data_IF_241280029454
#
_entry.id   IF_241280029454
#
_cell.length_a   1.000
_cell.length_b   1.000
_cell.length_c   1.000
_cell.angle_alpha   90.00
_cell.angle_beta   90.00
_cell.angle_gamma   90.00
#
_symmetry.space_group_name_H-M   'P 1'
#
loop_
_entity.id
_entity.type
_entity.pdbx_description
1 polymer ?
#
# COMPACT_ATOMS: atom_id res chain seq x y z
N UNK A 1 -11.12 -1.28 -5.33
CA UNK A 1 -11.21 -2.48 -3.82
C UNK A 1 -11.73 -3.44 -4.65
N UNK A 2 -10.49 -4.46 -5.09
CA UNK A 2 -10.76 -5.82 -6.01
C UNK A 2 -11.06 -6.89 -4.94
N UNK A 3 -11.92 -7.00 -4.58
CA UNK A 3 -12.22 -7.97 -3.38
C UNK A 3 -12.39 -9.39 -4.22
N UNK A 4 -12.25 -10.71 -3.72
CA UNK A 4 -12.36 -12.03 -4.08
C UNK A 4 -13.12 -12.66 -3.23
N UNK A 5 -14.30 -12.81 -2.85
CA UNK A 5 -15.16 -13.39 -1.99
C UNK A 5 -15.76 -14.97 -2.60
N UNK A 6 -15.05 -15.83 -1.97
CA UNK A 6 -15.47 -17.08 -2.46
C UNK A 6 -16.46 -18.12 -1.07
N UNK A 7 -17.24 -18.02 -0.96
CA UNK A 7 -18.03 -18.53 0.01
C UNK A 7 -17.17 -19.78 0.69
N UNK A 8 -16.60 -20.82 -0.58
CA UNK A 8 -15.85 -21.88 0.32
C UNK A 8 -14.10 -21.69 0.20
N UNK A 9 -13.41 -20.88 -0.86
CA UNK A 9 -12.20 -20.88 -1.09
C UNK A 9 -11.47 -19.95 -0.10
N UNK A 10 -12.60 -18.66 0.80
CA UNK A 10 -12.04 -17.82 1.70
C UNK A 10 -11.98 -16.53 0.93
N UNK A 11 -11.71 -15.47 1.32
CA UNK A 11 -11.44 -13.97 0.92
C UNK A 11 -9.80 -13.59 0.35
N UNK A 12 -10.07 -13.20 -0.57
CA UNK A 12 -8.46 -12.66 -0.97
C UNK A 12 -8.33 -10.87 -1.71
N UNK A 13 -7.28 -9.79 -0.69
CA UNK A 13 -7.78 -8.75 -1.37
C UNK A 13 -6.26 -8.55 -1.35
N UNK A 14 -6.17 -8.15 -2.69
CA UNK A 14 -5.11 -7.73 -3.28
C UNK A 14 -4.65 -6.06 -3.20
N UNK A 15 -3.72 -5.37 -2.33
CA UNK A 15 -3.20 -4.70 -1.95
C UNK A 15 -1.76 -4.24 -2.82
N UNK A 16 -1.27 -3.45 -3.59
CA UNK A 16 0.09 -3.19 -4.36
C UNK A 16 0.37 -1.84 -4.34
N UNK A 17 1.59 -1.87 -4.45
CA UNK A 17 2.78 -0.47 -4.67
C UNK A 17 2.71 -0.70 -6.22
N UNK A 18 2.98 0.75 -7.09
CA UNK A 18 3.60 0.55 -8.19
C UNK A 18 4.73 1.34 -8.02
N UNK A 19 5.74 0.89 -8.68
CA UNK A 19 6.53 1.89 -9.00
C UNK A 19 6.89 2.29 -10.37
N UNK A 20 6.18 3.51 -10.46
CA UNK A 20 6.15 4.08 -11.63
C UNK A 20 8.02 4.57 -12.36
N UNK A 21 8.73 4.69 -11.49
CA UNK A 21 10.49 4.98 -12.53
C UNK A 21 10.79 3.59 -12.73
N UNK A 22 10.43 2.85 -11.83
CA UNK A 22 11.40 1.37 -12.63
C UNK A 22 10.22 0.38 -13.45
N UNK A 23 8.88 0.59 -13.60
CA UNK A 23 8.06 -0.67 -14.30
C UNK A 23 7.31 -1.53 -13.24
N UNK A 24 7.80 -1.29 -11.81
CA UNK A 24 7.76 -2.75 -11.01
C UNK A 24 6.44 -2.59 -9.93
N UNK A 25 6.00 -3.96 -10.13
CA UNK A 25 4.60 -3.80 -8.96
C UNK A 25 5.03 -4.74 -7.97
N UNK A 26 4.54 -4.39 -6.43
CA UNK A 26 4.30 -5.78 -5.56
C UNK A 26 2.96 -5.49 -5.24
N UNK A 27 2.23 -6.70 -4.64
CA UNK A 27 1.05 -7.02 -4.47
C UNK A 27 0.87 -8.56 -3.24
N UNK A 28 0.51 -7.83 -2.49
CA UNK A 28 0.18 -8.22 -0.99
C UNK A 28 -0.91 -8.95 -1.33
N UNK A 29 -1.72 -10.29 -1.23
CA UNK A 29 -2.88 -10.98 -1.16
C UNK A 29 -3.02 -10.92 0.63
N UNK A 30 -4.21 -10.49 1.21
CA UNK A 30 -4.42 -10.62 2.31
C UNK A 30 -5.45 -11.43 2.44
N UNK A 31 -5.94 -11.94 3.34
CA UNK A 31 -6.92 -13.27 3.69
C UNK A 31 -7.82 -12.46 4.21
N UNK A 32 -8.23 -11.56 5.65
CA UNK A 32 -8.63 -11.16 6.53
C UNK A 32 -9.19 -9.62 6.14
N UNK A 33 -8.95 -8.74 6.47
CA UNK A 33 -9.54 -7.27 6.42
C UNK A 33 -8.46 -6.31 5.41
N UNK A 34 -9.13 -5.09 4.75
CA UNK A 34 -8.27 -3.92 4.19
C UNK A 34 -8.14 -3.08 5.21
N UNK A 35 -7.14 -3.18 5.92
CA UNK A 35 -7.09 -2.19 7.79
C UNK A 35 -5.72 -0.97 6.66
N UNK A 36 -5.89 0.23 7.17
CA UNK A 36 -4.60 0.69 6.99
C UNK A 36 -3.29 0.29 7.73
N UNK A 37 -3.51 -0.78 8.89
CA UNK A 37 -2.30 -1.72 9.08
C UNK A 37 -1.39 -2.66 7.67
N UNK A 38 -2.79 -3.38 7.29
CA UNK A 38 -2.48 -3.96 6.25
C UNK A 38 -1.79 -3.38 5.10
N UNK A 39 -2.78 -2.33 4.55
CA UNK A 39 -2.20 -1.12 3.28
C UNK A 39 -0.41 -0.61 4.23
N UNK A 40 -0.33 -0.44 5.08
CA UNK A 40 1.06 -0.02 5.59
C UNK A 40 2.28 -1.08 5.22
N UNK A 41 1.76 -2.26 5.86
CA UNK A 41 1.99 -3.57 5.86
C UNK A 41 2.69 -3.87 4.31
N UNK A 42 1.81 -4.04 2.81
CA UNK A 42 2.18 -3.65 1.60
C UNK A 42 3.20 -3.04 1.33
N UNK A 43 3.32 -1.44 1.38
CA UNK A 43 4.37 -0.25 1.56
C UNK A 43 5.45 -1.34 2.27
N UNK A 44 5.78 -1.57 3.63
CA UNK A 44 7.07 -1.92 4.21
C UNK A 44 7.51 -3.44 3.61
N UNK A 45 6.78 -4.32 3.03
CA UNK A 45 6.84 -5.64 2.28
C UNK A 45 7.54 -5.13 0.94
N UNK A 46 7.21 -4.16 0.07
CA UNK A 46 7.53 -4.05 -0.92
C UNK A 46 8.76 -3.15 -0.91
N UNK A 47 8.92 -2.80 -0.02
CA UNK A 47 10.42 -1.57 0.39
C UNK A 47 11.28 -2.91 1.19
N UNK A 48 11.39 -3.71 1.40
CA UNK A 48 12.44 -4.56 2.38
C UNK A 48 12.35 -5.38 1.07
N UNK A 49 11.37 -6.23 0.09
CA UNK A 49 11.43 -7.39 -0.94
C UNK A 49 12.21 -6.51 -2.05
N UNK A 50 12.18 -4.85 -2.41
CA UNK A 50 12.18 -4.33 -3.63
C UNK A 50 12.69 -3.17 -3.89
N UNK A 51 11.89 -2.15 -2.81
CA UNK A 51 12.31 -0.56 -2.45
C UNK A 51 13.90 -0.28 -2.41
N UNK A 52 14.29 -1.14 -1.08
CA UNK A 52 15.65 -0.62 -0.51
C UNK A 52 16.54 -1.45 -1.21
N UNK A 53 16.64 -1.99 -2.20
CA UNK A 53 17.85 -2.83 -3.11
C UNK A 53 17.72 -1.88 -4.46
N UNK A 54 16.45 -1.15 -4.84
CA UNK A 54 16.49 -0.15 -5.96
C UNK A 54 17.13 0.84 -5.52
N UNK A 55 16.77 1.58 -4.10
CA UNK A 55 17.18 2.89 -3.65
C UNK A 55 17.89 2.77 -2.33
N UNK A 56 19.32 2.31 -2.61
CA UNK A 56 19.84 1.90 -1.21
C UNK A 56 20.40 3.07 0.05
N UNK A 57 20.36 4.60 -1.28
CA UNK A 57 20.47 5.71 -0.14
C UNK A 57 19.24 6.99 -0.53
N UNK A 58 18.14 6.08 -0.18
CA UNK A 58 16.83 6.96 -0.53
C UNK A 58 16.61 7.40 1.14
N UNK A 59 16.48 8.97 1.39
CA UNK A 59 16.55 9.15 2.61
C UNK A 59 14.55 9.45 2.72
N UNK A 60 14.27 9.60 1.47
CA UNK A 60 12.25 9.95 1.69
C UNK A 60 11.69 9.06 0.55
N UNK A 61 10.66 8.72 0.65
CA UNK A 61 9.42 7.96 0.01
C UNK A 61 8.24 8.42 0.15
N UNK A 62 8.15 8.65 -1.55
CA UNK A 62 6.47 9.57 -1.82
C UNK A 62 5.85 8.52 -2.05
N UNK A 63 4.76 8.34 -1.50
CA UNK A 63 3.33 7.60 -1.26
C UNK A 63 2.66 8.57 -1.85
N UNK A 64 2.01 7.90 -3.47
CA UNK A 64 0.92 8.44 -3.77
C UNK A 64 -0.69 7.28 -4.16
N UNK A 65 -1.67 8.16 -3.29
CA UNK A 65 -2.56 7.10 -2.72
C UNK A 65 -4.17 7.95 -3.18
N UNK A 66 -5.07 6.97 -3.39
CA UNK A 66 -6.60 7.96 -3.64
C UNK A 66 -7.41 8.51 -2.60
N UNK A 67 -6.50 8.26 -1.49
CA UNK A 67 -7.72 8.58 -0.48
C UNK A 67 -9.14 8.41 0.39
N UNK A 68 -9.05 6.55 -0.22
CA UNK A 68 -10.89 6.36 0.53
C UNK A 68 -9.95 5.12 1.23
N UNK A 69 -10.72 4.31 1.68
CA UNK A 69 -10.90 2.90 2.75
C UNK A 69 -9.75 3.02 3.42
N UNK A 70 -8.58 1.87 3.25
CA UNK A 70 -7.54 1.89 3.87
C UNK A 70 -6.24 2.64 4.09
N UNK A 71 -6.28 3.44 3.08
CA UNK A 71 -5.04 4.58 2.60
C UNK A 71 -6.18 5.91 3.15
N UNK A 72 -7.17 6.19 4.00
CA UNK A 72 -7.74 7.16 3.68
C UNK A 72 -7.65 8.24 4.35
N UNK A 73 -8.04 10.19 3.53
CA UNK A 73 -7.43 10.83 4.31
C UNK A 73 -7.74 11.32 5.46
N UNK A 74 -8.74 10.57 6.10
CA UNK A 74 -9.17 11.08 6.92
C UNK A 74 -8.88 9.65 8.28
N UNK A 75 -8.77 8.64 7.81
CA UNK A 75 -8.41 7.90 8.90
C UNK A 75 -7.02 7.77 9.98
N UNK A 76 -7.09 8.18 11.20
CA UNK A 76 -5.83 7.90 11.72
C UNK A 76 -4.86 7.42 11.80
N UNK A 77 -5.53 5.70 11.82
CA UNK A 77 -5.13 4.24 12.08
C UNK A 77 -4.05 4.59 10.59
N UNK A 78 -4.07 4.94 9.27
CA UNK A 78 -3.59 5.54 8.29
C UNK A 78 -2.46 5.79 8.55
N UNK A 79 -2.14 7.50 9.13
CA UNK A 79 -1.46 8.32 9.53
C UNK A 79 -0.39 7.60 10.76
N UNK A 80 -0.97 6.48 11.95
CA UNK A 80 -0.34 5.96 12.96
C UNK A 80 0.86 5.21 12.48
N UNK A 81 0.21 4.08 11.52
CA UNK A 81 1.06 3.03 10.68
C UNK A 81 2.12 3.64 9.80
N UNK A 82 1.81 4.76 9.04
CA UNK A 82 3.00 5.32 8.48
C UNK A 82 3.84 6.22 9.18
N UNK A 83 3.57 6.95 10.26
CA UNK A 83 4.34 6.91 11.20
C UNK A 83 5.41 5.31 12.21
N UNK A 84 4.84 4.66 12.36
CA UNK A 84 5.65 3.17 12.66
C UNK A 84 6.65 3.44 11.71
N UNK A 85 6.26 3.41 10.35
CA UNK A 85 7.04 2.88 9.03
C UNK A 85 8.01 3.99 8.72
N UNK A 86 8.05 4.97 9.03
CA UNK A 86 8.96 6.32 8.75
C UNK A 86 9.65 6.20 10.04
N UNK A 87 9.42 5.65 11.22
CA UNK A 87 10.54 4.90 12.35
C UNK A 87 11.08 3.97 12.30
N UNK A 88 10.44 2.96 11.78
CA UNK A 88 11.34 1.55 11.50
C UNK A 88 12.08 1.52 10.11
N UNK A 89 12.10 2.38 9.17
CA UNK A 89 13.16 2.70 8.11
C UNK A 89 14.01 3.54 8.38
N UNK A 90 13.53 4.93 9.02
CA UNK A 90 14.28 6.07 9.02
C UNK A 90 14.86 6.59 7.74
N UNK A 91 12.90 7.00 7.52
CA UNK A 91 13.03 7.47 6.34
C UNK A 91 11.40 8.56 6.35
N UNK A 92 11.69 9.35 5.57
CA UNK A 92 10.48 10.46 6.00
C UNK A 92 9.81 9.85 4.57
N UNK A 93 8.50 9.98 4.76
CA UNK A 93 7.14 9.51 4.32
C UNK A 93 6.10 10.52 3.52
N UNK A 94 6.47 11.37 2.49
CA UNK A 94 5.55 12.08 2.00
C UNK A 94 4.30 11.26 1.41
N UNK A 95 2.94 11.80 2.03
CA UNK A 95 1.53 11.15 1.37
C UNK A 95 1.57 12.62 0.45
N UNK A 96 0.82 11.77 -0.22
CA UNK A 96 -0.28 12.69 -1.23
C UNK A 96 -1.08 12.22 -2.04
N UNK A 97 -2.36 13.35 -1.72
CA UNK A 97 -3.56 12.44 -2.33
C UNK A 97 -4.41 12.78 -3.20
N UNK A 98 -4.84 11.95 -4.34
CA UNK A 98 -5.82 12.44 -5.28
C UNK A 98 -7.42 12.96 -4.65
N UNK A 99 -7.51 14.26 -5.55
CA UNK A 99 -8.97 14.46 -5.43
C UNK A 99 -10.28 13.54 -4.88
N UNK A 100 -10.68 13.77 -4.55
CA UNK A 100 -12.03 13.47 -4.71
C UNK A 100 -12.59 13.20 -6.20
N UNK A 101 -12.58 11.89 -6.54
CA UNK A 101 -13.43 12.02 -8.15
C UNK A 101 -12.35 11.47 -9.36
N UNK A 102 -11.16 11.37 -8.69
CA UNK A 102 -9.91 11.43 -9.55
C UNK A 102 -8.88 10.23 -10.00
N UNK A 103 -9.66 8.89 -9.39
CA UNK A 103 -9.46 7.93 -9.45
C UNK A 103 -8.60 7.45 -10.87
N UNK A 104 -8.81 7.68 -11.96
CA UNK A 104 -8.90 7.63 -13.42
C UNK A 104 -7.56 8.17 -13.75
N UNK A 105 -6.87 9.08 -12.41
CA UNK A 105 -5.29 8.83 -13.16
C UNK A 105 -4.33 8.40 -12.15
N UNK A 106 -5.25 7.56 -11.37
CA UNK A 106 -4.32 7.14 -10.51
C UNK A 106 -3.93 5.52 -11.69
N UNK A 107 -1.98 6.04 -11.67
CA UNK A 107 -1.42 4.85 -12.94
C UNK A 107 -1.51 3.45 -11.94
N UNK A 108 -1.66 2.82 -10.88
CA UNK A 108 -1.63 1.85 -10.91
C UNK A 108 -2.66 0.88 -11.26
N UNK A 109 -3.50 1.48 -11.65
CA UNK A 109 -5.14 1.28 -12.45
C UNK A 109 -4.77 0.78 -13.68
N UNK A 110 -4.01 1.91 -14.09
CA UNK A 110 -4.01 1.78 -15.90
C UNK A 110 -2.38 1.22 -16.29
N UNK A 111 -1.84 0.95 -15.48
CA UNK A 111 -0.31 0.57 -15.63
C UNK A 111 -0.25 -0.94 -15.06
N UNK A 112 -0.80 -1.47 -14.27
CA UNK A 112 -0.30 -2.47 -13.23
C UNK A 112 -1.86 -3.35 -12.93
N UNK A 113 -2.70 -2.97 -12.46
CA UNK A 113 -4.01 -3.60 -12.09
C UNK A 113 -4.82 -3.78 -13.62
N UNK A 114 -4.70 -2.86 -14.63
CA UNK A 114 -5.79 -3.59 -15.84
C UNK A 114 -4.59 -4.72 -16.23
N UNK A 115 -3.52 -4.91 -16.26
CA UNK A 115 -2.82 -5.84 -16.83
C UNK A 115 -2.78 -7.63 -15.56
N UNK A 116 -3.38 -7.14 -14.55
CA UNK A 116 -3.12 -8.50 -13.56
C UNK A 116 -4.73 -8.66 -13.89
N UNK A 117 -5.76 -7.93 -14.55
CA UNK A 117 -7.11 -8.27 -14.78
C UNK A 117 -7.11 -8.90 -15.91
N UNK A 118 -6.42 -8.83 -17.23
CA UNK A 118 -6.11 -9.39 -18.12
C UNK A 118 -5.71 -10.90 -18.02
N UNK A 119 -4.46 -11.14 -17.33
CA UNK A 119 -4.14 -12.12 -17.26
C UNK A 119 -4.79 -13.21 -16.14
N UNK A 120 -5.96 -12.48 -15.52
CA UNK A 120 -6.80 -13.34 -15.10
C UNK A 120 -7.98 -13.83 -16.04
N UNK A 121 -7.98 -13.31 -17.16
CA UNK A 121 -9.42 -13.46 -17.97
C UNK A 121 -9.41 -14.56 -18.06
N UNK A 122 -10.56 -15.89 -18.10
CA UNK A 122 -11.01 -16.92 -18.25
C UNK A 122 -9.73 -18.16 -17.65
N UNK A 123 -9.56 -17.53 -16.39
CA UNK A 123 -8.49 -18.39 -15.61
C UNK A 123 -9.45 -18.87 -13.85
N UNK A 124 -9.52 -19.70 -14.06
CA UNK A 124 -10.75 -20.28 -12.77
C UNK A 124 -9.75 -19.67 -11.61
N UNK A 125 -10.45 -19.11 -10.39
CA UNK A 125 -9.64 -18.46 -9.32
C UNK A 125 -9.93 -19.41 -8.17
N UNK A 126 -9.51 -20.52 -8.33
CA UNK A 126 -9.94 -21.91 -7.26
C UNK A 126 -9.11 -22.04 -5.73
N UNK A 127 -8.32 -20.51 -5.51
CA UNK A 127 -7.94 -20.73 -4.41
C UNK A 127 -6.69 -19.31 -3.63
N UNK A 128 -6.99 -18.86 -3.19
CA UNK A 128 -6.16 -17.46 -2.40
C UNK A 128 -4.54 -17.78 -3.31
N UNK A 129 -3.82 -19.17 -3.17
CA UNK A 129 -2.56 -19.26 -3.83
C UNK A 129 -2.64 -19.03 -5.38
N UNK A 130 -3.92 -19.57 -5.92
CA UNK A 130 -4.22 -19.36 -7.44
C UNK A 130 -3.99 -17.56 -7.69
N UNK A 131 -4.49 -16.83 -7.39
CA UNK A 131 -4.73 -15.36 -7.18
C UNK A 131 -3.60 -15.00 -7.08
N UNK A 132 -2.85 -15.18 -5.75
CA UNK A 132 -1.09 -14.81 -6.23
C UNK A 132 -0.52 -15.22 -6.89
N UNK A 133 0.09 -16.47 -7.20
CA UNK A 133 0.40 -16.81 -8.61
C UNK A 133 0.13 -16.07 -10.09
N UNK A 134 -1.25 -15.98 -10.22
CA UNK A 134 -1.29 -15.34 -11.12
C UNK A 134 -0.92 -13.72 -11.37
N UNK A 135 -1.49 -13.10 -9.98
CA UNK A 135 -0.75 -12.00 -10.03
C UNK A 135 0.44 -11.66 -10.08
N UNK A 136 1.44 -12.69 -9.62
CA UNK A 136 2.81 -12.39 -10.11
C UNK A 136 3.62 -13.24 -11.27
N UNK A 137 2.41 -13.77 -11.93
CA UNK A 137 3.32 -14.13 -13.29
C UNK A 137 2.60 -13.00 -14.49
N UNK A 138 2.02 -11.60 -13.93
CA UNK A 138 1.72 -10.82 -15.02
C UNK A 138 3.08 -10.14 -15.25
N UNK A 139 3.17 -10.02 -16.82
CA UNK A 139 4.27 -9.30 -17.36
C UNK A 139 3.83 -8.88 -18.58
N UNK A 140 4.24 -7.55 -18.99
CA UNK A 140 4.14 -6.93 -20.52
C UNK A 140 5.63 -6.60 -21.27
N UNK A 141 4.96 -6.22 -22.63
CA UNK A 141 6.10 -6.45 -23.31
C UNK A 141 7.05 -5.33 -23.06
N UNK A 142 6.37 -4.33 -22.60
CA UNK A 142 6.91 -2.60 -22.16
C UNK A 142 7.01 -3.11 -20.99
N UNK A 143 7.99 -4.49 -20.54
CA UNK A 143 8.61 -4.37 -19.14
C UNK A 143 8.16 -4.42 -17.56
N UNK A 144 6.86 -3.99 -17.94
CA UNK A 144 6.13 -4.75 -16.41
C UNK A 144 6.74 -5.95 -15.99
N UNK A 145 6.78 -5.71 -14.52
CA UNK A 145 7.45 -6.77 -13.89
C UNK A 145 6.65 -7.07 -12.34
N UNK A 146 5.87 -7.88 -11.73
CA UNK A 146 5.36 -7.49 -10.56
C UNK A 146 5.47 -8.96 -9.83
N UNK A 147 5.57 -8.58 -8.56
CA UNK A 147 5.98 -9.71 -7.94
C UNK A 147 4.53 -9.82 -6.61
N UNK A 148 4.73 -10.97 -6.43
CA UNK A 148 3.51 -11.10 -5.02
C UNK A 148 3.38 -12.02 -4.35
N UNK A 149 2.63 -11.77 -3.38
CA UNK A 149 2.85 -12.66 -2.07
C UNK A 149 1.98 -12.69 -1.35
N UNK A 150 1.31 -14.11 -0.30
CA UNK A 150 -0.08 -14.26 0.56
C UNK A 150 0.49 -13.37 1.86
N UNK A 151 -0.06 -12.32 2.26
CA UNK A 151 -0.35 -12.00 3.60
C UNK A 151 -1.08 -12.71 4.47
N UNK A 152 -0.79 -13.62 5.26
CA UNK A 152 -1.71 -14.37 6.07
C UNK A 152 -2.03 -13.64 7.18
N UNK A 153 -1.39 -12.65 7.76
CA UNK A 153 -1.34 -11.82 8.96
C UNK A 153 -2.76 -11.65 9.37
N UNK A 154 -3.56 -11.60 10.24
CA UNK A 154 -4.82 -11.03 10.98
C UNK A 154 -4.62 -9.69 11.24
N UNK A 155 -5.53 -8.59 10.30
CA UNK A 155 -5.55 -7.51 10.87
C UNK A 155 -7.20 -7.40 11.35
N UNK A 156 -7.17 -6.58 12.53
CA UNK A 156 -8.31 -6.44 13.00
C UNK A 156 -9.01 -4.80 12.78
N UNK A 157 -10.64 -5.25 13.08
CA UNK A 157 -11.14 -3.99 12.24
C UNK A 157 -11.34 -3.11 13.27
N UNK A 158 -12.08 -1.73 13.70
CA UNK A 158 -12.44 -1.00 14.29
C UNK A 158 -11.10 -0.97 15.76
N UNK A 159 -10.04 -0.85 15.57
CA UNK A 159 -8.43 -0.17 15.94
C UNK A 159 -8.98 1.39 15.96
N UNK A 160 -9.41 1.62 17.21
CA UNK A 160 -9.22 3.09 17.42
C UNK A 160 -7.74 3.80 17.95
N UNK A 161 -7.73 4.80 17.93
CA UNK A 161 -6.82 5.78 17.37
C UNK A 161 -6.51 6.76 18.45
N UNK A 162 -6.60 6.51 19.74
CA UNK A 162 -6.72 8.01 20.95
C UNK A 162 -6.03 9.18 20.50
N UNK A 163 -6.24 10.82 20.82
CA UNK A 163 -6.24 11.51 20.46
C UNK A 163 -4.60 12.39 21.00
N UNK A 164 -3.92 11.41 21.74
CA UNK A 164 -2.52 11.54 21.95
C UNK A 164 -1.79 11.18 21.12
N UNK A 165 -1.63 9.88 20.61
CA UNK A 165 -1.28 9.15 19.32
C UNK A 165 -1.28 9.80 18.38
N UNK A 166 -2.22 10.59 18.34
CA UNK A 166 -2.26 11.58 17.23
C UNK A 166 -1.63 12.80 16.89
N UNK A 167 -1.49 13.67 18.45
CA UNK A 167 -0.52 14.90 18.69
C UNK A 167 1.01 14.48 18.58
N UNK A 168 1.08 13.30 18.95
CA UNK A 168 2.62 12.92 18.83
C UNK A 168 2.88 12.06 17.36
N UNK A 169 2.24 12.41 16.82
CA UNK A 169 2.81 12.04 15.37
C UNK A 169 3.94 13.53 14.82
N UNK A 170 4.97 12.65 14.20
CA UNK A 170 5.79 13.92 13.49
C UNK A 170 5.16 14.22 12.27
N UNK A 171 4.34 14.55 11.71
CA UNK A 171 3.55 15.70 10.84
C UNK A 171 3.72 16.65 10.32
N UNK A 172 4.40 16.90 9.45
CA UNK A 172 4.05 17.99 8.63
C UNK A 172 3.44 18.40 7.13
N UNK A 173 2.29 19.37 7.40
CA UNK A 173 1.30 18.87 6.42
C UNK A 173 1.89 20.27 5.87
N UNK A 174 1.18 19.85 3.95
CA UNK A 174 1.98 20.84 2.95
C UNK A 174 0.97 22.42 3.27
N UNK A 175 1.92 23.28 2.59
CA UNK A 175 1.20 24.19 1.71
C UNK A 175 0.18 24.44 0.60
N UNK A 176 0.04 23.12 0.07
CA UNK A 176 -0.48 23.50 -0.87
C UNK A 176 -1.37 21.61 -0.49
N UNK A 177 -2.54 22.15 -0.18
CA UNK A 177 -3.93 21.37 0.23
C UNK A 177 -3.51 20.43 1.24
N UNK A 178 -2.88 21.05 2.84
CA UNK A 178 -2.46 20.10 4.04
C UNK A 178 -3.46 19.37 4.51
N UNK A 179 -4.58 19.80 4.01
CA UNK A 179 -6.13 19.15 5.02
C UNK A 179 -5.72 17.27 4.31
N UNK A 180 -5.09 16.98 2.77
CA UNK A 180 -5.03 16.09 3.13
C UNK A 180 -3.51 15.31 2.60
N UNK A 181 -2.60 16.25 2.27
CA UNK A 181 -1.11 16.36 1.81
C UNK A 181 -0.13 16.67 3.30
N UNK A 182 0.21 15.25 2.96
CA UNK A 182 1.68 16.02 4.45
C UNK A 182 2.81 14.81 4.12
N UNK A 183 3.90 15.46 5.15
CA UNK A 183 5.23 14.40 5.45
C UNK A 183 4.48 14.09 7.01
N UNK A 184 5.66 12.74 7.17
CA UNK A 184 5.53 11.98 8.49
C UNK A 184 7.35 12.05 8.43
N UNK A 185 7.94 12.23 9.45
CA UNK A 185 9.51 12.53 9.94
C UNK A 185 9.88 11.38 10.45
N UNK A 186 10.56 10.53 10.56
CA UNK A 186 11.56 9.50 11.37
C UNK A 186 11.07 10.15 12.77
N UNK A 187 10.65 9.62 13.82
CA UNK A 187 10.68 10.55 15.41
C UNK A 187 12.08 9.77 15.47
N UNK A 188 13.01 10.59 16.33
CA UNK A 188 14.07 10.10 16.56
C UNK A 188 13.90 9.21 18.00
N UNK A 189 13.76 7.82 18.24
CA UNK A 189 13.85 7.09 19.62
C UNK A 189 14.67 7.71 20.37
N UNK A 190 14.56 8.54 21.34
CA UNK A 190 15.51 8.31 22.27
C UNK A 190 15.17 7.31 22.96
N UNK A 191 15.97 6.09 22.57
CA UNK A 191 16.76 5.30 23.56
C UNK A 191 17.10 5.85 25.33
N UNK A 192 16.33 5.70 25.98
CA UNK A 192 17.04 5.74 27.27
C UNK A 192 17.07 4.82 28.13
#
# INVERSE_FOLDING_TARGET
MHDFVDPDLGKAIPYGVYDIGRNEGWVGVGVTHDTSEFAVAIIRRWWIKMGELAYPTARELLVIADGGGSNGVRVRLWKRELQRLADDLAISIHVRHFPPGTRKWNKIEHRMFCHITENWRARPLTSVMTVVNLIGNTRTKEGLFIQSELDDTSYEIGKKVEDDIMESLAITRCDFHGEWNYRLDPRTVVSQ
#
